data_IF_496279528783
#
_entry.id   IF_496279528783
#
_cell.length_a   1.000
_cell.length_b   1.000
_cell.length_c   1.000
_cell.angle_alpha   90.00
_cell.angle_beta   90.00
_cell.angle_gamma   90.00
#
_symmetry.space_group_name_H-M   'P 1'
#
loop_
_entity.id
_entity.type
_entity.pdbx_description
1 polymer ?
#
# COMPACT_ATOMS: atom_id res chain seq x y z
N UNK A 1 0.90 -9.07 54.06
CA UNK A 1 0.12 -7.76 53.02
C UNK A 1 1.02 -6.84 52.38
N UNK A 2 2.11 -6.44 52.49
CA UNK A 2 3.09 -6.09 52.06
C UNK A 2 2.93 -6.44 50.62
N UNK A 3 3.21 -7.45 49.97
CA UNK A 3 3.58 -8.07 48.90
C UNK A 3 2.17 -7.41 47.58
N UNK A 4 0.89 -7.61 48.42
CA UNK A 4 -0.11 -7.79 47.33
C UNK A 4 -0.28 -5.82 47.36
N UNK A 5 -0.14 -5.65 48.39
CA UNK A 5 -0.05 -3.78 48.20
C UNK A 5 0.88 -3.30 47.39
N UNK A 6 2.25 -3.57 47.20
CA UNK A 6 2.52 -3.47 46.28
C UNK A 6 2.52 -4.08 44.87
N UNK A 7 1.98 -5.32 44.53
CA UNK A 7 1.33 -5.93 42.94
C UNK A 7 0.34 -4.81 42.82
N UNK A 8 -0.36 -4.63 43.81
CA UNK A 8 -1.63 -3.46 43.36
C UNK A 8 -1.00 -2.18 42.58
N UNK A 9 -0.30 -1.83 43.48
CA UNK A 9 0.54 -0.33 42.60
C UNK A 9 1.20 -0.35 41.57
N UNK A 10 1.73 -1.33 41.26
CA UNK A 10 2.28 -1.97 40.30
C UNK A 10 1.24 -1.92 38.79
N UNK A 11 0.24 -2.91 39.44
CA UNK A 11 -0.83 -2.94 38.43
C UNK A 11 -1.28 -1.94 37.60
N UNK A 12 -1.78 -0.97 38.83
CA UNK A 12 -1.96 0.83 38.32
C UNK A 12 -1.18 1.46 37.55
N UNK A 13 0.38 0.95 38.09
CA UNK A 13 1.09 1.81 37.06
C UNK A 13 0.96 1.67 35.86
N UNK A 14 1.57 -0.41 35.69
CA UNK A 14 1.32 -0.57 34.33
C UNK A 14 0.24 -0.31 33.66
N UNK A 15 -1.41 -0.22 34.19
CA UNK A 15 -2.41 0.31 33.82
C UNK A 15 -2.56 1.90 32.89
N UNK A 16 -1.63 3.04 33.73
CA UNK A 16 -1.63 4.03 33.03
C UNK A 16 -0.30 4.23 32.14
N UNK A 17 0.33 3.23 32.36
CA UNK A 17 1.47 3.16 31.20
C UNK A 17 0.93 2.75 30.39
N UNK A 18 -0.03 1.76 29.84
CA UNK A 18 -0.70 1.23 28.77
C UNK A 18 -1.49 2.10 28.43
N UNK A 19 -2.29 3.20 28.79
CA UNK A 19 -3.07 3.82 28.25
C UNK A 19 -2.42 4.79 27.87
N UNK A 20 -1.20 5.31 28.53
CA UNK A 20 -0.45 6.12 27.80
C UNK A 20 0.07 5.97 26.37
N UNK A 21 0.61 4.42 26.26
CA UNK A 21 0.90 4.09 25.41
C UNK A 21 -0.56 3.74 23.62
N UNK A 22 -1.16 3.70 24.59
CA UNK A 22 -2.48 4.10 23.55
C UNK A 22 -2.84 5.29 23.02
N UNK A 23 -2.78 6.26 23.49
CA UNK A 23 -2.76 7.69 23.61
C UNK A 23 -1.69 8.06 22.26
N UNK A 24 -0.61 7.39 22.45
CA UNK A 24 0.47 7.86 21.96
C UNK A 24 0.16 7.22 19.82
N UNK A 25 -0.24 5.91 20.29
CA UNK A 25 -0.76 4.99 19.18
C UNK A 25 -1.24 5.85 18.15
N UNK A 26 -2.64 6.03 19.13
CA UNK A 26 -3.95 7.33 18.42
C UNK A 26 -3.30 8.25 17.58
N UNK A 27 -2.53 9.18 18.35
CA UNK A 27 -1.66 10.40 17.81
C UNK A 27 -1.08 10.10 16.64
N UNK A 28 -0.47 9.27 16.69
CA UNK A 28 0.58 8.73 15.78
C UNK A 28 -0.14 8.10 14.30
N UNK A 29 -1.36 7.43 14.25
CA UNK A 29 -2.13 6.98 13.91
C UNK A 29 -3.22 7.86 12.69
N UNK A 30 -3.25 9.11 13.72
CA UNK A 30 -4.48 10.62 13.18
C UNK A 30 -2.80 11.40 12.13
N UNK A 31 -1.57 10.95 12.79
CA UNK A 31 -0.45 12.00 11.84
C UNK A 31 -0.35 11.27 10.72
N UNK A 32 -0.47 10.09 10.48
CA UNK A 32 -0.09 9.25 9.55
C UNK A 32 -1.80 9.73 8.35
N UNK A 33 -2.73 9.80 9.02
CA UNK A 33 -3.85 9.57 8.18
C UNK A 33 -3.57 10.96 7.68
N UNK A 34 -3.09 12.10 8.80
CA UNK A 34 -2.82 14.00 8.09
C UNK A 34 -1.59 14.03 6.76
N UNK A 35 -1.15 12.76 6.81
CA UNK A 35 -0.31 12.74 5.65
C UNK A 35 -0.38 11.99 4.20
N UNK A 36 -0.95 10.87 4.29
CA UNK A 36 -1.98 10.45 3.24
C UNK A 36 -2.45 11.35 2.64
N UNK A 37 -3.41 11.60 3.75
CA UNK A 37 -4.53 12.78 2.93
C UNK A 37 -3.45 14.20 2.21
N UNK A 38 -2.68 14.32 2.65
CA UNK A 38 -1.53 15.85 1.79
C UNK A 38 -0.70 14.51 0.83
N UNK A 39 -1.24 13.00 -0.01
CA UNK A 39 -0.56 12.66 -1.01
C UNK A 39 0.92 12.54 -0.56
N UNK A 40 1.08 12.19 0.59
CA UNK A 40 2.67 12.39 1.34
C UNK A 40 3.00 9.96 0.80
N UNK A 41 4.00 10.29 0.38
CA UNK A 41 4.46 8.88 0.78
C UNK A 41 4.30 8.30 1.75
N UNK A 42 3.63 6.84 1.80
CA UNK A 42 3.42 6.09 3.01
C UNK A 42 4.44 4.71 3.36
N UNK A 43 5.05 4.59 2.54
CA UNK A 43 5.90 3.30 2.58
C UNK A 43 6.85 3.55 1.58
N UNK A 44 7.33 2.20 1.25
CA UNK A 44 8.49 1.51 0.39
C UNK A 44 8.11 2.30 -1.33
N UNK A 45 8.96 2.67 -2.29
CA UNK A 45 8.31 3.16 -3.29
C UNK A 45 7.99 1.35 -4.13
N UNK A 46 6.80 1.59 -5.40
CA UNK A 46 6.13 0.98 -5.81
C UNK A 46 6.97 0.11 -6.32
N UNK A 47 6.71 -0.84 -7.11
CA UNK A 47 7.97 -1.25 -8.69
C UNK A 47 7.38 -0.14 -10.15
N UNK A 48 8.28 0.66 -10.61
CA UNK A 48 8.10 1.53 -11.48
C UNK A 48 8.11 2.61 -11.02
N UNK A 49 8.49 3.23 -9.42
CA UNK A 49 8.38 4.25 -8.76
C UNK A 49 10.01 4.39 -8.03
N UNK A 50 11.37 5.40 -8.13
CA UNK A 50 11.48 5.44 -7.02
C UNK A 50 11.64 6.89 -6.12
N UNK A 51 11.88 6.77 -4.68
CA UNK A 51 11.02 8.35 -4.05
C UNK A 51 12.73 8.79 -4.23
N UNK A 52 12.12 10.06 -4.22
CA UNK A 52 13.46 11.24 -4.26
C UNK A 52 12.75 12.60 -3.90
N UNK A 53 13.49 13.06 -2.77
CA UNK A 53 13.08 14.07 -1.94
C UNK A 53 11.70 13.75 -1.31
N UNK A 54 11.58 12.48 -0.85
CA UNK A 54 10.46 12.29 -0.31
C UNK A 54 9.02 11.92 -1.24
N UNK A 55 9.01 12.25 -2.62
CA UNK A 55 7.96 12.02 -3.58
C UNK A 55 8.12 11.06 -4.49
N UNK A 56 6.79 10.42 -5.02
CA UNK A 56 7.32 8.67 -5.62
C UNK A 56 7.79 10.15 -7.32
N UNK A 57 8.31 9.28 -7.59
CA UNK A 57 8.85 9.79 -9.46
C UNK A 57 9.11 8.54 -10.41
N UNK A 58 8.39 8.35 -11.58
CA UNK A 58 8.82 7.41 -12.41
C UNK A 58 9.86 6.89 -12.82
N UNK A 59 10.23 5.50 -12.21
CA UNK A 59 11.95 5.04 -12.54
C UNK A 59 11.65 4.73 -13.92
N UNK A 60 13.47 4.06 -14.18
CA UNK A 60 13.10 4.04 -15.30
C UNK A 60 12.35 2.35 -16.09
N UNK A 61 12.42 1.66 -15.20
CA UNK A 61 11.27 0.39 -15.67
C UNK A 61 10.07 0.70 -15.52
N UNK A 62 9.63 2.37 -15.94
CA UNK A 62 8.18 2.52 -15.42
C UNK A 62 7.30 2.00 -16.19
N UNK A 63 7.75 1.90 -17.50
CA UNK A 63 6.81 1.39 -18.90
C UNK A 63 6.31 0.07 -18.92
N UNK A 64 7.40 -1.09 -18.06
CA UNK A 64 6.99 -2.57 -17.67
C UNK A 64 5.62 -2.50 -17.38
N UNK A 65 5.43 -1.36 -16.22
CA UNK A 65 3.71 -1.87 -15.77
C UNK A 65 2.68 -1.57 -16.39
N UNK A 66 3.09 -0.85 -17.40
CA UNK A 66 1.74 -0.69 -18.52
C UNK A 66 1.94 -1.96 -19.19
N UNK A 67 3.09 -2.22 -19.54
CA UNK A 67 2.82 -3.94 -20.58
C UNK A 67 2.40 -5.11 -19.34
N UNK A 68 2.40 -4.70 -17.96
CA UNK A 68 2.04 -5.40 -17.45
C UNK A 68 0.46 -5.19 -17.37
N UNK A 69 0.31 -4.22 -17.53
CA UNK A 69 -1.44 -4.49 -17.51
C UNK A 69 -2.16 -4.47 -18.75
N UNK A 70 -1.33 -4.03 -19.74
CA UNK A 70 -2.20 -4.89 -21.03
C UNK A 70 -2.08 -5.79 -21.29
N UNK A 71 -0.80 -6.72 -21.23
CA UNK A 71 -0.49 -8.39 -21.28
C UNK A 71 -2.02 -8.86 -20.18
N UNK A 72 -1.98 -8.29 -19.02
CA UNK A 72 -3.05 -9.10 -18.02
C UNK A 72 -4.33 -8.68 -18.74
N UNK A 73 -4.28 -7.69 -19.21
CA UNK A 73 -5.73 -7.29 -19.86
C UNK A 73 -6.06 -7.92 -20.96
N UNK A 74 -5.49 -8.01 -22.26
CA UNK A 74 -5.61 -8.75 -23.51
C UNK A 74 -5.14 -9.81 -23.92
N UNK A 75 -4.03 -10.67 -23.18
CA UNK A 75 -3.72 -11.66 -23.13
C UNK A 75 -4.48 -12.95 -22.67
N UNK A 76 -4.83 -14.26 -22.84
CA UNK A 76 -4.95 -15.05 -22.15
C UNK A 76 -4.07 -16.10 -21.47
N UNK A 77 -3.52 -15.82 -20.96
CA UNK A 77 -2.46 -16.04 -20.14
C UNK A 77 -2.38 -16.26 -18.46
N UNK A 78 -1.90 -17.34 -18.09
CA UNK A 78 -1.76 -17.28 -16.69
C UNK A 78 -0.59 -16.40 -15.95
N UNK A 79 -1.43 -15.81 -14.49
CA UNK A 79 -0.82 -15.34 -13.55
C UNK A 79 0.80 -15.94 -13.53
N UNK A 80 1.22 -16.83 -13.40
CA UNK A 80 2.26 -17.22 -13.12
C UNK A 80 3.14 -16.89 -14.43
N UNK A 81 2.68 -17.53 -16.05
CA UNK A 81 3.57 -17.31 -16.99
C UNK A 81 3.95 -15.48 -17.29
N UNK A 82 2.40 -15.10 -16.79
CA UNK A 82 2.98 -13.52 -16.83
C UNK A 82 3.62 -12.84 -15.72
N UNK A 83 3.95 -13.42 -14.56
CA UNK A 83 4.92 -13.04 -13.46
C UNK A 83 6.38 -13.78 -13.72
N UNK A 84 6.11 -14.93 -14.71
CA UNK A 84 7.93 -14.94 -14.99
C UNK A 84 8.16 -14.33 -16.45
N UNK A 85 7.51 -14.15 -16.77
CA UNK A 85 7.95 -12.90 -18.11
C UNK A 85 8.19 -11.53 -17.66
N UNK A 86 8.10 -10.99 -16.65
CA UNK A 86 8.00 -10.34 -15.86
C UNK A 86 9.05 -10.26 -14.93
N UNK A 87 10.08 -11.35 -14.86
CA UNK A 87 10.65 -11.75 -13.12
C UNK A 87 10.35 -11.48 -12.12
N UNK A 88 8.45 -11.65 -11.65
CA UNK A 88 8.09 -11.36 -10.82
C UNK A 88 7.66 -12.61 -10.07
N UNK A 89 7.28 -12.61 -8.87
CA UNK A 89 6.68 -13.71 -8.12
C UNK A 89 5.06 -13.15 -8.56
N UNK A 90 4.25 -14.24 -8.47
CA UNK A 90 2.73 -14.44 -8.93
C UNK A 90 2.07 -13.40 -7.38
N UNK A 91 2.39 -13.37 -6.38
CA UNK A 91 2.15 -12.42 -5.46
C UNK A 91 2.34 -10.54 -5.64
N UNK A 92 3.72 -10.64 -6.16
CA UNK A 92 4.63 -9.51 -6.44
C UNK A 92 3.58 -9.20 -7.95
N UNK A 93 3.23 -9.50 -8.62
CA UNK A 93 2.24 -9.38 -9.64
C UNK A 93 1.16 -8.83 -9.24
N UNK A 94 0.67 -9.71 -8.80
CA UNK A 94 -0.88 -9.54 -8.16
C UNK A 94 -0.86 -7.71 -7.08
N UNK A 95 0.14 -7.74 -6.60
CA UNK A 95 0.35 -6.47 -5.61
C UNK A 95 0.09 -5.24 -6.90
N UNK A 96 0.96 -5.61 -8.12
CA UNK A 96 0.62 -4.45 -9.02
C UNK A 96 -0.59 -4.27 -9.69
N UNK A 97 -0.86 -5.36 -9.79
CA UNK A 97 -2.37 -5.11 -10.53
C UNK A 97 -3.40 -4.30 -9.89
N UNK A 98 -3.13 -4.31 -8.21
CA UNK A 98 -4.09 -3.58 -7.72
C UNK A 98 -3.57 -2.70 -7.08
N UNK A 99 -2.89 -2.08 -7.55
CA UNK A 99 -2.19 -1.16 -6.88
C UNK A 99 -2.52 0.62 -7.32
N UNK A 100 -2.90 1.02 -6.41
CA UNK A 100 -4.03 2.59 -6.96
C UNK A 100 -3.01 3.63 -6.91
N UNK A 101 -1.29 3.35 -6.62
CA UNK A 101 -0.56 4.17 -7.04
C UNK A 101 0.02 4.51 -8.41
N UNK A 102 -0.35 3.23 -9.62
CA UNK A 102 0.13 3.30 -10.87
C UNK A 102 -1.14 4.51 -11.59
N UNK A 103 -2.36 5.22 -11.21
CA UNK A 103 -3.35 5.95 -11.14
C UNK A 103 -3.37 7.27 -10.19
N UNK A 104 -2.12 7.47 -10.16
CA UNK A 104 -1.90 8.31 -8.73
C UNK A 104 -2.30 9.03 -7.56
N UNK A 105 -3.01 7.57 -7.08
CA UNK A 105 -3.43 7.42 -5.55
C UNK A 105 -2.64 6.90 -4.92
N UNK A 106 -3.14 7.12 -3.29
CA UNK A 106 -2.42 6.24 -1.98
C UNK A 106 -3.39 5.71 -1.54
N UNK A 107 -2.99 4.28 -1.08
CA UNK A 107 -4.15 3.41 -0.33
C UNK A 107 -3.33 3.70 1.15
N UNK A 108 -3.98 3.63 1.73
CA UNK A 108 -3.50 3.87 3.61
C UNK A 108 -5.07 3.67 4.80
N UNK A 109 -4.45 3.31 5.49
CA UNK A 109 -5.44 2.42 6.48
C UNK A 109 -6.96 2.47 5.97
N UNK A 110 -7.21 1.24 4.78
CA UNK A 110 -8.30 0.76 3.97
C UNK A 110 -8.68 2.23 3.51
N UNK A 111 -8.23 3.60 3.38
CA UNK A 111 -8.69 4.19 2.43
C UNK A 111 -7.87 4.89 1.20
N UNK A 112 -8.48 5.69 0.20
CA UNK A 112 -7.79 5.95 -0.72
C UNK A 112 -8.02 7.38 -0.28
N UNK A 113 -6.51 8.06 -0.97
CA UNK A 113 -6.71 9.46 -1.21
C UNK A 113 -5.93 10.08 -2.68
N UNK A 114 -5.74 10.89 -2.84
CA UNK A 114 -4.77 11.23 -3.84
C UNK A 114 -3.75 11.77 -3.21
N UNK A 115 -2.89 11.26 -4.72
CA UNK A 115 -1.30 11.34 -4.38
C UNK A 115 -1.21 12.79 -5.19
N UNK A 116 0.27 13.16 -5.01
CA UNK A 116 0.67 14.01 -6.24
C UNK A 116 1.43 13.72 -7.06
N UNK A 117 2.07 12.63 -6.97
CA UNK A 117 2.93 11.85 -7.84
C UNK A 117 1.89 11.71 -9.52
N UNK A 118 3.01 11.37 -10.22
CA UNK A 118 2.50 11.29 -11.72
C UNK A 118 2.14 9.51 -11.99
N UNK A 119 1.00 9.79 -12.22
CA UNK A 119 0.34 8.35 -13.00
C UNK A 119 0.99 7.79 -13.61
N UNK A 120 1.66 6.51 -13.91
CA UNK A 120 1.59 5.44 -14.85
C UNK A 120 1.03 5.37 -15.93
N UNK A 121 -0.70 4.54 -15.35
CA UNK A 121 -1.48 4.08 -16.47
C UNK A 121 -2.31 5.44 -16.34
N UNK A 122 -3.62 4.76 -17.14
CA UNK A 122 -4.86 5.57 -17.03
C UNK A 122 -5.72 4.88 -15.97
N UNK A 123 -6.60 5.83 -15.23
CA UNK A 123 -7.52 4.96 -14.78
C UNK A 123 -8.45 3.88 -15.28
N UNK A 124 -8.97 4.17 -16.63
CA UNK A 124 -9.62 3.41 -17.55
C UNK A 124 -8.65 2.02 -17.84
N UNK A 125 -7.68 2.18 -18.03
CA UNK A 125 -6.77 0.92 -18.25
C UNK A 125 -7.00 -0.29 -16.89
N UNK A 126 -6.56 0.72 -15.42
CA UNK A 126 -6.67 -0.08 -13.84
C UNK A 126 -8.31 -0.22 -13.83
N UNK A 127 -8.70 0.13 -14.10
CA UNK A 127 -10.26 -0.63 -13.86
C UNK A 127 -11.09 -1.34 -14.51
N UNK A 128 -10.48 -1.59 -15.93
CA UNK A 128 -10.76 -3.23 -16.99
C UNK A 128 -9.95 -3.90 -16.05
N UNK A 129 -8.44 -3.62 -15.59
CA UNK A 129 -7.96 -4.36 -15.23
C UNK A 129 -8.66 -5.33 -13.75
N UNK A 130 -9.06 -4.22 -13.30
CA UNK A 130 -9.59 -4.33 -11.96
C UNK A 130 -11.30 -5.37 -12.17
N UNK A 131 -11.90 -4.91 -13.25
CA UNK A 131 -13.03 -6.05 -13.37
C UNK A 131 -12.52 -7.59 -14.09
N UNK A 132 -11.43 -7.14 -14.73
CA UNK A 132 -11.06 -8.92 -15.23
C UNK A 132 -10.51 -9.61 -13.81
N UNK A 133 -9.78 -9.25 -12.97
CA UNK A 133 -9.11 -9.69 -11.59
C UNK A 133 -10.53 -10.20 -10.99
N UNK A 134 -11.48 -9.60 -10.80
CA UNK A 134 -13.15 -9.79 -10.34
C UNK A 134 -13.62 -10.79 -10.87
N UNK A 135 -13.67 -11.08 -11.95
CA UNK A 135 -14.27 -12.08 -12.74
C UNK A 135 -13.71 -13.46 -13.11
N UNK A 136 -12.19 -13.49 -12.51
CA UNK A 136 -11.30 -14.36 -12.23
C UNK A 136 -11.16 -14.58 -11.14
N UNK A 137 -11.69 -14.13 -10.26
CA UNK A 137 -11.76 -14.58 -8.50
C UNK A 137 -10.40 -14.09 -7.89
N UNK A 138 -9.45 -13.53 -8.78
CA UNK A 138 -8.57 -13.31 -8.05
C UNK A 138 -7.85 -12.49 -6.89
N UNK A 139 -8.21 -12.62 -5.65
CA UNK A 139 -8.20 -12.41 -4.56
C UNK A 139 -6.57 -11.70 -4.62
#
# INVERSE_FOLDING_TARGET
MENLESLKNENEELKKEIERLKSIKIKQKQGMIKKAGKGSVMSRAPFGYVIQQGRLIPAENKDEIEEIFQEFLNENISLRKLAEKHHLSVNGLKKILKNFTYIGKIKFNNQIYEGTHEPIISTTLFNHVQDKLERLGIR
#
